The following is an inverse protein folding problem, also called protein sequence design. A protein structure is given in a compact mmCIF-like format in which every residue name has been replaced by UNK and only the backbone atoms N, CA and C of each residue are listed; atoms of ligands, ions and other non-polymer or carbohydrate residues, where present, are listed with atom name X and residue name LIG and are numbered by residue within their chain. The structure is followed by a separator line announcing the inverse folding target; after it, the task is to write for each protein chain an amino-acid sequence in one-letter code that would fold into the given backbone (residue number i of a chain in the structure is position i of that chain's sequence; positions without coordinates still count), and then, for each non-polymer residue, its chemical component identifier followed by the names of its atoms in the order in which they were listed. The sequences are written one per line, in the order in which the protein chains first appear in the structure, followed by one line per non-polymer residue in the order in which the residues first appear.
data_IF_721977511177
#
_entry.id   IF_721977511177
#
_cell.length_a   1.000
_cell.length_b   1.000
_cell.length_c   1.000
_cell.angle_alpha   90.00
_cell.angle_beta   90.00
_cell.angle_gamma   90.00
#
_symmetry.space_group_name_H-M   'P 1'
#
loop_
_entity.id
_entity.type
_entity.pdbx_description
1 polymer ?
#
# COMPACT_ATOMS: atom_id res chain seq x y z
N UNK A 1 10.44 -5.04 -33.52
CA UNK A 1 9.56 -5.22 -32.06
C UNK A 1 9.60 -5.28 -30.84
N UNK A 2 9.36 -3.83 -30.57
CA UNK A 2 9.22 -3.63 -28.79
C UNK A 2 8.44 -4.22 -28.27
N UNK A 3 8.78 -4.38 -26.91
CA UNK A 3 7.70 -5.62 -25.90
C UNK A 3 7.01 -4.30 -25.30
N UNK A 4 5.77 -4.31 -25.36
CA UNK A 4 4.85 -2.96 -24.71
C UNK A 4 5.20 -3.91 -23.43
N UNK A 5 6.04 -2.90 -22.92
CA UNK A 5 5.81 -2.82 -21.11
C UNK A 5 4.75 -2.44 -20.57
N UNK A 6 3.28 -3.02 -20.73
CA UNK A 6 2.12 -2.15 -20.17
C UNK A 6 2.78 -1.64 -18.60
N UNK A 7 2.12 -0.29 -18.78
CA UNK A 7 2.77 0.67 -17.70
C UNK A 7 1.54 0.11 -16.10
N UNK A 8 2.31 -1.06 -15.62
CA UNK A 8 1.31 -0.83 -14.24
C UNK A 8 1.72 -0.07 -13.79
N UNK A 9 0.41 0.35 -13.08
CA UNK A 9 -0.22 1.61 -12.66
C UNK A 9 0.28 2.01 -11.69
N UNK A 10 1.84 2.37 -11.65
CA UNK A 10 2.52 3.05 -10.80
C UNK A 10 2.38 4.53 -10.02
N UNK A 11 1.23 4.51 -9.94
CA UNK A 11 0.96 5.82 -9.50
C UNK A 11 1.57 6.17 -7.67
N UNK A 12 1.91 6.90 -7.83
CA UNK A 12 2.49 7.15 -6.14
C UNK A 12 1.46 8.29 -5.21
N UNK A 13 1.01 7.13 -4.45
CA UNK A 13 -0.35 8.05 -3.68
C UNK A 13 0.59 8.19 -2.27
N UNK A 14 0.21 9.12 -2.05
CA UNK A 14 0.54 9.95 -1.03
C UNK A 14 0.14 9.43 0.56
N UNK A 15 0.53 9.83 1.76
CA UNK A 15 0.06 9.39 2.94
C UNK A 15 -1.14 9.72 3.54
N UNK A 16 -1.75 10.97 3.10
CA UNK A 16 -3.35 11.06 2.77
C UNK A 16 -4.10 10.23 2.00
N UNK A 17 -3.44 9.88 1.09
CA UNK A 17 -4.79 9.01 0.13
C UNK A 17 -4.51 7.41 0.58
N UNK A 18 -3.15 7.19 1.42
CA UNK A 18 -2.78 5.34 1.66
C UNK A 18 -4.41 5.52 2.73
N UNK A 19 -4.29 6.66 4.02
CA UNK A 19 -4.95 6.27 4.80
C UNK A 19 -6.31 6.17 4.88
N UNK A 20 -6.95 7.18 3.45
CA UNK A 20 -8.49 7.36 3.08
C UNK A 20 -8.30 5.93 2.41
N UNK A 21 -7.35 5.36 1.82
CA UNK A 21 -7.81 3.74 1.00
C UNK A 21 -7.78 2.62 2.28
N UNK A 22 -7.07 2.81 3.11
CA UNK A 22 -6.62 1.66 4.25
C UNK A 22 -7.85 1.76 5.26
N UNK A 23 -7.81 3.39 5.76
CA UNK A 23 -8.96 3.75 7.26
C UNK A 23 -7.72 3.55 7.84
N UNK A 24 -6.72 3.23 7.87
CA UNK A 24 -5.51 3.66 9.52
C UNK A 24 -5.24 4.92 9.34
N UNK A 25 -5.61 5.29 10.75
CA UNK A 25 -4.42 6.42 11.79
C UNK A 25 -3.25 6.53 10.85
N UNK A 26 -2.65 7.48 10.50
CA UNK A 26 -1.09 7.72 10.77
C UNK A 26 -0.14 7.20 11.47
N UNK A 27 -0.41 6.91 12.65
CA UNK A 27 0.51 6.00 13.70
C UNK A 27 0.59 4.57 13.74
N UNK A 28 -0.94 4.43 13.18
CA UNK A 28 -0.89 2.79 12.73
C UNK A 28 -0.48 2.66 11.65
N UNK A 29 -0.75 3.27 10.26
CA UNK A 29 0.65 3.11 9.34
C UNK A 29 2.07 2.99 9.50
N UNK A 30 2.23 3.77 10.31
CA UNK A 30 4.03 3.89 10.74
C UNK A 30 4.03 2.58 11.63
N UNK A 31 2.90 1.77 12.47
CA UNK A 31 3.10 0.70 13.08
C UNK A 31 3.81 -0.50 11.96
N UNK A 32 2.67 -0.39 11.06
CA UNK A 32 2.42 -1.37 10.15
C UNK A 32 3.73 -1.35 9.19
N UNK A 33 4.25 -0.48 8.94
CA UNK A 33 5.99 0.11 8.39
C UNK A 33 6.87 -0.76 9.26
N UNK A 34 6.31 -0.78 10.42
CA UNK A 34 7.93 -1.04 11.02
C UNK A 34 7.76 -2.67 11.30
N UNK A 35 6.73 -3.49 11.37
CA UNK A 35 6.18 -4.59 11.52
C UNK A 35 6.59 -5.76 10.09
N UNK A 36 6.95 -4.66 9.15
CA UNK A 36 6.97 -4.90 7.79
C UNK A 36 5.99 -5.48 6.90
N UNK A 37 4.67 -5.43 7.63
CA UNK A 37 3.29 -5.60 7.50
C UNK A 37 2.57 -4.63 6.48
N UNK A 38 3.71 -3.36 5.73
CA UNK A 38 2.87 -2.66 4.76
C UNK A 38 3.98 -2.38 3.86
N UNK A 39 3.64 -2.02 2.60
CA UNK A 39 4.43 -2.05 1.64
C UNK A 39 5.29 -0.34 1.82
N UNK A 40 6.44 -0.35 1.32
CA UNK A 40 7.67 0.38 1.60
C UNK A 40 7.12 1.30 1.18
N UNK A 41 7.33 2.47 2.18
CA UNK A 41 7.35 3.89 1.32
C UNK A 41 8.17 4.49 0.75
N UNK A 42 7.97 5.07 -0.87
CA UNK A 42 8.74 5.81 -1.73
C UNK A 42 9.00 7.01 -1.17
N UNK A 43 10.04 7.63 -0.89
CA UNK A 43 10.99 8.77 -0.91
C UNK A 43 10.94 9.62 -1.94
N UNK A 44 10.30 10.21 -2.50
CA UNK A 44 9.82 11.30 -4.15
C UNK A 44 10.91 12.23 -3.74
N UNK A 45 10.97 13.01 -2.46
CA UNK A 45 11.77 14.12 -1.84
C UNK A 45 12.23 14.40 -0.24
N UNK A 46 12.63 15.62 -0.41
CA UNK A 46 13.44 15.54 1.05
C UNK A 46 12.55 15.50 1.93
N UNK A 47 11.13 15.84 1.70
CA UNK A 47 10.00 15.79 2.79
C UNK A 47 8.84 15.02 2.36
N UNK A 48 9.38 14.24 1.39
CA UNK A 48 8.13 13.67 0.79
C UNK A 48 8.27 12.03 0.25
N UNK A 49 7.25 11.80 1.57
CA UNK A 49 6.93 9.46 0.99
C UNK A 49 5.90 9.92 0.12
N UNK A 50 6.08 8.73 -0.48
CA UNK A 50 4.77 8.40 -1.40
C UNK A 50 4.66 6.53 -1.39
N UNK A 51 3.87 6.25 -2.08
CA UNK A 51 3.38 5.13 -1.74
C UNK A 51 2.85 4.31 -3.11
N UNK A 52 3.43 2.39 -3.39
CA UNK A 52 2.62 2.92 -4.74
C UNK A 52 1.62 1.85 -4.93
N UNK A 53 0.81 2.43 -5.56
CA UNK A 53 -1.05 2.27 -5.49
C UNK A 53 -0.95 0.87 -5.83
N UNK A 54 -0.26 0.00 -6.52
CA UNK A 54 -0.26 -0.97 -6.68
C UNK A 54 -0.47 -1.70 -5.24
N UNK A 55 0.64 -2.29 -4.65
CA UNK A 55 1.40 -2.44 -3.41
C UNK A 55 0.18 -2.06 -2.43
N UNK A 56 -0.51 -0.95 -1.97
CA UNK A 56 -1.10 -1.10 -0.99
C UNK A 56 -2.60 -1.76 -1.45
N UNK A 57 -3.24 -1.38 -2.83
CA UNK A 57 -4.43 -2.21 -3.33
C UNK A 57 -4.37 -4.11 -2.65
N UNK A 58 -2.97 -4.73 -3.25
CA UNK A 58 -2.85 -5.57 -3.13
C UNK A 58 -2.50 -5.74 -1.72
N UNK A 59 -2.09 -4.67 -1.13
CA UNK A 59 -2.43 -5.21 0.85
C UNK A 59 -3.64 -5.07 1.36
N UNK A 60 -4.34 -4.20 1.17
CA UNK A 60 -5.52 -4.16 1.31
C UNK A 60 -6.44 -5.47 0.87
N UNK A 61 -6.19 -5.61 -0.19
CA UNK A 61 -6.64 -7.07 -1.02
C UNK A 61 -6.41 -8.27 -0.04
N UNK A 62 -5.45 -8.46 -0.01
CA UNK A 62 -5.02 -9.77 1.22
C UNK A 62 -5.53 -9.53 2.37
N UNK A 63 -5.45 -7.92 3.30
CA UNK A 63 -6.04 -8.00 4.72
C UNK A 63 -7.49 -8.30 4.64
N UNK A 64 -8.03 -7.86 3.34
CA UNK A 64 -9.88 -8.53 3.35
C UNK A 64 -9.48 -9.79 2.73
N UNK A 65 -8.74 -9.97 2.07
CA UNK A 65 -9.18 -12.15 2.47
C UNK A 65 -8.88 -12.62 3.48
N UNK A 66 -7.64 -12.23 4.25
CA UNK A 66 -7.66 -12.64 5.92
C UNK A 66 -8.55 -12.25 6.80
N UNK A 67 -9.32 -11.21 6.53
CA UNK A 67 -10.64 -11.13 7.43
C UNK A 67 -11.70 -11.72 7.32
N UNK A 68 -11.73 -11.93 5.30
CA UNK A 68 -12.70 -13.15 4.85
C UNK A 68 -12.56 -14.19 5.15
N UNK A 69 -11.65 -14.32 5.26
CA UNK A 69 -10.76 -16.17 5.55
C UNK A 69 -10.43 -16.68 7.10
N UNK A 70 -11.07 -15.57 8.06
CA UNK A 70 -11.57 -15.73 9.00
C UNK A 70 -12.81 -16.95 10.04
N UNK A 71 -13.20 -17.47 8.83
CA UNK A 71 -14.13 -18.54 9.26
C UNK A 71 -14.01 -20.05 9.02
N UNK A 72 -12.98 -20.50 10.09
CA UNK A 72 -12.92 -21.53 10.87
C UNK A 72 -11.61 -22.32 10.91
N UNK A 73 -11.79 -22.25 12.44
CA UNK A 73 -10.82 -23.06 13.07
C UNK A 73 -11.07 -22.94 14.75
#
# INVERSE_FOLDING_TARGET
MPAISTPLKERLIRLPEVMRRTGFSKPYIYKLISDDKFPKQVKIGTRSIAFIESEVDEWVANKIAESRTGEVA
#
